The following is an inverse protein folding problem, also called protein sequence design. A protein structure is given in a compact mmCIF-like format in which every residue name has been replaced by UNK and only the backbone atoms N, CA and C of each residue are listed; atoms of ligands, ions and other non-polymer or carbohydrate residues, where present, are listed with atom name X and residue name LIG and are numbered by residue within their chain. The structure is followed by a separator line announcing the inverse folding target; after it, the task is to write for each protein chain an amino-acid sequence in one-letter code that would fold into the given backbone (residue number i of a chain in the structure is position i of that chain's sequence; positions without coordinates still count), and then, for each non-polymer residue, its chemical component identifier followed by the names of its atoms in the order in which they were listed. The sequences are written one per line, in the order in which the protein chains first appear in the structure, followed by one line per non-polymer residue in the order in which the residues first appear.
data_IF_899297877409
#
_entry.id   IF_899297877409
#
_cell.length_a   1.000
_cell.length_b   1.000
_cell.length_c   1.000
_cell.angle_alpha   90.00
_cell.angle_beta   90.00
_cell.angle_gamma   90.00
#
_symmetry.space_group_name_H-M   'P 1'
#
loop_
_entity.id
_entity.type
_entity.pdbx_description
1 polymer ?
#
# COMPACT_ATOMS: atom_id res chain seq x y z
N UNK A 1 -2.66 2.82 5.42
CA UNK A 1 -1.81 3.50 5.24
C UNK A 1 -2.01 4.71 5.41
N UNK A 2 -3.13 5.16 6.06
CA UNK A 2 -3.90 5.98 6.69
C UNK A 2 -3.24 6.70 8.16
N UNK A 3 -3.21 4.70 8.79
CA UNK A 3 -2.44 5.00 10.49
C UNK A 3 -1.01 5.67 10.43
N UNK A 4 -0.28 4.88 9.36
CA UNK A 4 1.17 5.11 8.47
C UNK A 4 1.28 6.93 8.91
N UNK A 5 1.08 7.43 7.83
CA UNK A 5 1.01 9.03 7.43
C UNK A 5 0.31 9.56 8.46
N UNK A 6 -0.49 9.74 9.41
CA UNK A 6 -0.55 10.11 10.69
C UNK A 6 -0.09 10.07 11.60
N UNK A 7 0.72 8.75 11.68
CA UNK A 7 2.40 8.69 12.83
C UNK A 7 3.30 9.20 12.81
N UNK A 8 3.02 9.36 11.76
CA UNK A 8 4.50 10.12 10.70
C UNK A 8 4.06 11.74 10.75
N UNK A 9 3.28 12.22 11.20
CA UNK A 9 2.64 13.54 11.80
C UNK A 9 2.16 14.20 10.37
N UNK A 10 1.87 13.69 9.11
CA UNK A 10 1.99 14.29 7.93
C UNK A 10 0.09 14.31 7.76
N UNK A 11 -0.21 15.37 7.09
CA UNK A 11 -1.86 15.89 6.94
C UNK A 11 -2.14 14.98 5.74
N UNK A 12 -3.25 13.94 5.74
CA UNK A 12 -3.99 13.74 4.85
C UNK A 12 -4.37 14.73 4.04
N UNK A 13 -5.05 15.37 4.06
CA UNK A 13 -5.65 16.42 3.65
C UNK A 13 -5.09 16.72 2.19
N UNK A 14 -3.62 16.81 2.72
CA UNK A 14 -2.24 17.67 1.80
C UNK A 14 -2.11 16.25 0.53
N UNK A 15 -2.83 16.11 -0.66
CA UNK A 15 -2.41 15.52 -1.18
C UNK A 15 -1.28 16.12 -2.17
N UNK A 16 -0.44 15.54 -2.89
CA UNK A 16 0.60 15.67 -3.60
C UNK A 16 0.33 16.02 -5.36
N UNK A 17 -0.69 15.00 -5.49
CA UNK A 17 -1.94 15.55 -6.85
C UNK A 17 -3.05 15.35 -7.02
N UNK A 18 -4.02 14.84 -5.88
CA UNK A 18 -5.03 14.91 -5.37
C UNK A 18 -5.49 16.37 -4.51
N UNK A 19 -6.28 16.95 -5.27
CA UNK A 19 -6.70 17.83 -3.95
C UNK A 19 -8.20 18.29 -3.87
N UNK A 20 -8.66 17.26 -3.51
CA UNK A 20 -10.42 17.44 -3.56
C UNK A 20 -10.56 17.66 -1.99
N UNK A 21 -11.27 18.97 -2.06
CA UNK A 21 -11.33 19.57 -0.29
C UNK A 21 -12.81 18.92 0.53
N UNK A 22 -13.22 17.95 -0.02
CA UNK A 22 -14.02 16.78 0.29
C UNK A 22 -13.23 15.76 0.82
N UNK A 23 -12.25 15.47 0.60
CA UNK A 23 -11.48 14.32 0.87
C UNK A 23 -10.38 14.14 1.79
N UNK A 24 -10.54 13.81 2.82
CA UNK A 24 -9.44 13.80 4.23
C UNK A 24 -8.18 13.04 3.83
N UNK A 25 -8.60 12.37 3.10
CA UNK A 25 -7.22 11.06 2.64
C UNK A 25 -6.52 11.29 1.46
N UNK A 26 -6.48 12.82 0.47
CA UNK A 26 -6.05 13.03 -0.40
C UNK A 26 -4.25 12.54 -0.91
N UNK A 27 -3.79 12.64 0.72
CA UNK A 27 -2.65 12.03 0.17
C UNK A 27 -2.28 10.40 0.76
N UNK A 28 -3.16 10.09 1.16
CA UNK A 28 -3.24 8.44 1.63
C UNK A 28 -3.40 8.26 0.11
N UNK A 29 -4.53 8.42 -0.50
CA UNK A 29 -4.45 8.20 -1.92
C UNK A 29 -3.28 8.29 -2.64
N UNK A 30 -2.93 8.70 -2.78
CA UNK A 30 -1.63 8.88 -4.04
C UNK A 30 -0.48 8.33 -2.90
N UNK A 31 -0.49 8.22 -1.96
CA UNK A 31 0.98 6.82 -1.52
C UNK A 31 0.44 5.81 -1.16
N UNK A 32 -0.81 5.33 -1.27
CA UNK A 32 -1.47 3.74 -1.96
C UNK A 32 -1.31 3.29 -3.19
N UNK A 33 -1.13 4.22 -4.02
CA UNK A 33 -1.49 3.65 -5.46
C UNK A 33 -0.25 2.27 -6.20
N UNK A 34 0.72 2.59 -5.34
CA UNK A 34 1.76 1.29 -5.77
C UNK A 34 1.09 0.25 -5.14
N UNK A 35 0.33 -0.05 -3.86
CA UNK A 35 0.07 -0.85 -3.30
C UNK A 35 -1.30 -1.68 -3.89
N UNK A 36 -2.25 -0.50 -4.98
CA UNK A 36 -3.42 -1.26 -5.29
C UNK A 36 -2.99 -2.89 -5.90
N UNK A 37 -2.00 -2.69 -6.89
CA UNK A 37 -1.91 -3.87 -7.20
C UNK A 37 -1.46 -5.36 -7.10
N UNK A 38 -1.13 -5.35 -5.62
CA UNK A 38 -1.46 -6.63 -4.67
C UNK A 38 -2.86 -6.77 -4.48
N UNK A 39 -4.04 -6.00 -4.21
CA UNK A 39 -5.25 -6.41 -4.79
C UNK A 39 -6.32 -6.69 -5.55
N UNK A 40 -5.43 -6.10 -6.21
CA UNK A 40 -6.02 -6.46 -8.07
C UNK A 40 -5.83 -8.07 -8.38
N UNK A 41 -3.96 -8.64 -8.21
CA UNK A 41 -4.20 -9.69 -8.60
C UNK A 41 -4.57 -10.49 -8.24
N UNK A 42 -4.70 -10.32 -6.28
CA UNK A 42 -5.55 -11.25 -5.82
C UNK A 42 -6.66 -11.64 -5.89
N UNK A 43 -7.93 -10.23 -6.37
CA UNK A 43 -8.93 -10.45 -6.72
C UNK A 43 -9.13 -10.99 -7.70
N UNK A 44 -8.24 -11.00 -8.74
CA UNK A 44 -8.25 -11.68 -10.40
C UNK A 44 -8.19 -13.24 -10.08
N UNK A 45 -7.47 -13.26 -9.12
CA UNK A 45 -6.95 -15.00 -9.21
C UNK A 45 -8.48 -15.39 -8.52
N UNK A 46 -8.99 -14.96 -7.39
CA UNK A 46 -9.80 -15.77 -6.31
C UNK A 46 -10.93 -15.18 -6.88
N UNK A 47 -12.01 -13.88 -7.43
CA UNK A 47 -13.04 -13.45 -7.41
C UNK A 47 -13.54 -13.45 -8.89
N UNK A 48 -12.61 -13.85 -9.77
CA UNK A 48 -13.38 -13.39 -11.45
C UNK A 48 -14.03 -14.15 -11.52
N UNK A 49 -14.34 -15.53 -11.31
CA UNK A 49 -15.42 -16.48 -11.44
C UNK A 49 -16.44 -16.33 -10.19
N UNK A 50 -16.35 -15.34 -9.37
CA UNK A 50 -17.13 -15.38 -8.56
C UNK A 50 -18.58 -14.13 -8.56
N UNK A 51 -19.85 -14.92 -7.78
CA UNK A 51 -21.14 -13.69 -8.04
C UNK A 51 -20.56 -12.90 -7.09
N UNK A 52 -20.36 -12.75 -6.22
CA UNK A 52 -20.77 -12.40 -4.69
C UNK A 52 -19.32 -12.69 -3.84
N UNK A 53 -19.19 -11.27 -3.33
CA UNK A 53 -18.06 -11.65 -2.02
C UNK A 53 -18.79 -11.68 -0.66
N UNK A 54 -18.20 -13.24 -0.89
CA UNK A 54 -18.47 -13.79 0.53
C UNK A 54 -17.74 -13.34 1.64
N UNK A 55 -17.81 -14.06 2.45
CA UNK A 55 -16.90 -13.87 4.32
C UNK A 55 -15.88 -14.35 3.86
N UNK A 56 -15.59 -15.17 3.49
CA UNK A 56 -14.10 -16.31 3.33
C UNK A 56 -13.26 -15.02 2.52
N UNK A 57 -13.70 -14.10 1.56
CA UNK A 57 -13.14 -13.52 0.87
C UNK A 57 -12.58 -12.26 1.41
N UNK A 58 -13.63 -11.99 2.04
CA UNK A 58 -12.95 -10.50 2.46
C UNK A 58 -11.91 -11.18 3.81
N UNK A 59 -12.23 -12.28 4.40
CA UNK A 59 -10.56 -12.29 5.29
C UNK A 59 -9.48 -12.22 4.83
N UNK A 60 -9.70 -12.91 3.23
CA UNK A 60 -8.64 -13.14 1.98
C UNK A 60 -8.02 -11.95 1.92
N UNK A 61 -9.18 -10.53 1.75
CA UNK A 61 -8.63 -9.35 0.95
C UNK A 61 -7.56 -8.85 2.60
N UNK A 62 -8.00 -9.34 3.72
CA UNK A 62 -7.80 -8.86 5.08
C UNK A 62 -6.38 -9.17 5.05
N UNK A 63 -6.22 -9.99 5.23
CA UNK A 63 -4.38 -10.69 5.08
C UNK A 63 -3.76 -10.91 3.94
N UNK A 64 -4.05 -10.32 3.41
CA UNK A 64 -3.28 -9.67 2.11
C UNK A 64 -2.40 -8.39 2.51
N UNK A 65 -2.56 -8.24 3.73
CA UNK A 65 -1.61 -6.52 4.78
C UNK A 65 -0.57 -7.64 5.46
N UNK A 66 -0.76 -8.96 5.38
CA UNK A 66 0.05 -10.22 5.89
C UNK A 66 0.67 -10.47 5.52
N UNK A 67 0.61 -10.39 3.59
CA UNK A 67 1.60 -10.72 2.74
C UNK A 67 2.97 -10.85 2.38
N UNK A 68 3.85 -11.51 2.57
CA UNK A 68 4.98 -10.92 2.43
C UNK A 68 5.56 -10.47 0.64
N UNK A 69 6.39 -9.19 0.31
CA UNK A 69 6.69 -9.06 -0.91
C UNK A 69 7.95 -8.45 -0.32
N UNK A 70 8.60 -8.28 -1.65
CA UNK A 70 9.93 -8.12 -1.37
C UNK A 70 9.72 -6.16 -1.98
N UNK A 71 10.66 -5.71 -1.08
CA UNK A 71 11.07 -4.24 -0.94
C UNK A 71 12.38 -3.74 -1.23
N UNK A 72 12.91 -3.14 -2.37
CA UNK A 72 14.67 -3.27 -2.69
C UNK A 72 15.14 -4.28 -2.15
N UNK A 73 15.79 -4.59 -1.41
CA UNK A 73 16.24 -5.84 -1.34
C UNK A 73 15.99 -6.90 -0.08
N UNK A 74 15.19 -6.50 0.68
CA UNK A 74 14.66 -7.21 1.62
C UNK A 74 13.48 -7.64 1.49
N UNK A 75 12.99 -8.98 1.96
CA UNK A 75 11.50 -9.64 1.89
C UNK A 75 10.50 -9.50 3.13
N UNK A 76 9.95 -8.19 3.34
CA UNK A 76 8.98 -8.16 4.69
C UNK A 76 7.56 -8.36 4.10
N UNK A 77 6.68 -7.99 5.17
CA UNK A 77 5.20 -7.99 4.95
C UNK A 77 4.99 -6.79 4.17
N UNK A 78 3.72 -6.64 3.66
CA UNK A 78 2.79 -5.76 2.73
C UNK A 78 2.71 -4.15 3.94
N UNK A 79 2.22 -4.94 5.45
CA UNK A 79 2.33 -3.48 5.95
C UNK A 79 4.05 -2.87 6.31
N UNK A 80 5.05 -3.62 6.48
CA UNK A 80 6.39 -3.11 6.82
C UNK A 80 6.57 -2.22 5.53
N UNK A 81 6.35 -3.10 4.51
CA UNK A 81 6.87 -2.32 3.46
C UNK A 81 5.95 -0.80 3.39
N UNK A 82 4.84 -0.84 3.58
CA UNK A 82 4.04 0.50 3.78
C UNK A 82 4.80 1.23 4.40
N UNK A 83 4.99 1.08 5.56
CA UNK A 83 5.94 2.09 6.64
C UNK A 83 7.17 2.33 6.10
N UNK A 84 8.00 1.66 5.31
CA UNK A 84 9.37 2.18 4.76
C UNK A 84 8.74 2.82 3.57
N UNK A 85 7.92 2.80 2.86
CA UNK A 85 7.71 3.16 1.54
C UNK A 85 7.47 4.78 2.16
N UNK A 86 6.18 5.12 3.22
CA UNK A 86 6.10 6.61 3.72
C UNK A 86 7.46 6.91 4.26
N UNK A 87 7.97 6.65 4.95
CA UNK A 87 9.50 7.02 5.48
C UNK A 87 10.37 7.24 4.46
N UNK A 88 10.61 6.59 3.37
CA UNK A 88 10.94 6.71 2.11
C UNK A 88 10.71 8.03 1.20
N UNK A 89 9.11 8.42 1.37
CA UNK A 89 8.45 9.32 1.23
C UNK A 89 9.21 10.45 1.46
N UNK A 90 9.06 10.48 2.90
CA UNK A 90 9.09 11.94 4.09
C UNK A 90 10.48 12.53 3.92
N UNK A 91 11.60 11.26 3.45
CA UNK A 91 13.30 11.71 3.41
C UNK A 91 13.45 11.93 2.18
N UNK A 92 12.46 11.49 0.86
CA UNK A 92 12.95 12.59 -0.33
C UNK A 92 12.62 13.41 -0.42
N UNK A 93 11.37 13.96 -0.31
CA UNK A 93 10.82 15.23 0.19
C UNK A 93 11.53 16.15 0.86
N UNK A 94 12.36 15.69 1.93
CA UNK A 94 12.96 16.72 3.00
C UNK A 94 14.70 16.78 2.27
N UNK A 95 14.76 15.54 2.02
CA UNK A 95 16.74 15.35 1.56
C UNK A 95 17.10 15.49 -0.13
N UNK A 96 15.58 15.13 -0.71
CA UNK A 96 15.73 14.97 -1.96
C UNK A 96 16.78 13.78 -2.54
N UNK A 97 17.00 12.98 -1.26
CA UNK A 97 17.56 11.86 -1.53
C UNK A 97 16.50 10.49 -1.83
N UNK A 98 16.67 9.80 -2.98
CA UNK A 98 15.63 8.57 -3.35
C UNK A 98 16.07 7.23 -3.05
N UNK A 99 17.11 7.32 -2.50
CA UNK A 99 17.83 5.66 -2.32
C UNK A 99 17.01 4.75 -1.55
N UNK A 100 16.42 4.81 -0.62
CA UNK A 100 15.82 4.41 0.13
C UNK A 100 13.93 4.34 -0.49
N UNK A 101 13.37 5.33 -1.48
CA UNK A 101 12.54 5.12 -1.97
C UNK A 101 12.10 3.92 -3.07
N UNK A 102 11.49 2.97 -2.49
CA UNK A 102 11.62 1.99 -3.70
C UNK A 102 9.71 1.57 -3.49
N UNK A 103 9.35 0.98 -4.76
CA UNK A 103 8.03 0.73 -4.76
C UNK A 103 8.22 -1.24 -4.14
N UNK A 104 6.70 -1.08 -3.83
CA UNK A 104 6.24 -2.59 -3.99
C UNK A 104 6.43 -3.47 -5.28
N UNK A 105 7.66 -5.01 -5.08
CA UNK A 105 6.88 -5.69 -6.38
C UNK A 105 6.42 -6.39 -6.39
N UNK A 106 5.32 -6.44 -7.06
CA UNK A 106 4.17 -7.13 -6.84
C UNK A 106 4.41 -8.96 -7.29
N UNK A 107 5.05 -9.09 -8.71
CA UNK A 107 5.83 -10.10 -8.75
C UNK A 107 6.29 -11.42 -7.91
N UNK A 108 6.49 -10.38 -6.50
CA UNK A 108 7.55 -10.95 -5.56
C UNK A 108 6.22 -11.61 -4.11
N UNK A 109 5.15 -11.26 -4.70
CA UNK A 109 4.12 -11.18 -3.31
C UNK A 109 3.89 -12.88 -3.74
N UNK A 110 4.14 -13.21 -2.22
CA UNK A 110 3.68 -14.61 -1.30
C UNK A 110 2.48 -14.44 -0.67
N UNK A 111 1.33 -14.76 -0.75
CA UNK A 111 0.36 -15.13 0.52
C UNK A 111 -0.03 -16.35 0.39
N UNK A 112 -0.79 -16.85 1.76
CA UNK A 112 -1.01 -18.13 2.16
C UNK A 112 -2.18 -18.65 1.35
N UNK A 113 -1.72 -19.79 0.42
CA UNK A 113 -2.86 -20.59 0.19
C UNK A 113 -3.67 -20.95 1.03
#
# INVERSE_FOLDING_TARGET
MARIVAGYGLNGLLGIFHKNEYNQFNLIDDLMEPFRQIVDVWVYDNLRDQEFLKYEYRLGLTDLLNAKIKYGKETCSVTVAMDKYVKGFIKYISEKDSSKFHCPVVSSLEWRK
#
